data_IF_076174469578
#
_entry.id   IF_076174469578
#
_cell.length_a   1.000
_cell.length_b   1.000
_cell.length_c   1.000
_cell.angle_alpha   90.00
_cell.angle_beta   90.00
_cell.angle_gamma   90.00
#
_symmetry.space_group_name_H-M   'P 1'
#
loop_
_entity.id
_entity.type
_entity.pdbx_description
1 polymer ?
#
# COMPACT_ATOMS: atom_id res chain seq x y z
N UNK A 1 -20.45 -14.12 -0.02
CA UNK A 1 -19.88 -12.44 -0.54
C UNK A 1 -18.93 -13.46 -1.70
N UNK A 2 -19.53 -12.47 -2.69
CA UNK A 2 -18.40 -13.15 -3.90
C UNK A 2 -17.80 -11.84 -4.18
N UNK A 3 -16.15 -12.60 -4.08
CA UNK A 3 -15.09 -11.62 -4.44
C UNK A 3 -14.89 -11.96 -5.64
N UNK A 4 -14.84 -10.14 -6.37
CA UNK A 4 -14.70 -10.22 -7.96
C UNK A 4 -12.93 -9.82 -8.16
N UNK A 5 -13.11 -10.99 -8.60
CA UNK A 5 -11.51 -11.35 -9.04
C UNK A 5 -10.28 -9.96 -9.10
N UNK A 6 -11.16 -9.01 -9.52
CA UNK A 6 -10.30 -7.65 -9.90
C UNK A 6 -10.69 -6.46 -8.96
N UNK A 7 -11.53 -6.32 -7.61
CA UNK A 7 -11.51 -5.89 -6.99
C UNK A 7 -10.24 -5.19 -6.22
N UNK A 8 -9.53 -4.06 -6.50
CA UNK A 8 -8.40 -3.66 -5.51
C UNK A 8 -8.53 -4.04 -4.02
N UNK A 9 -9.27 -3.28 -3.78
CA UNK A 9 -9.82 -3.11 -1.97
C UNK A 9 -9.69 -4.44 -1.46
N UNK A 10 -10.37 -5.75 -2.53
CA UNK A 10 -9.79 -7.03 -1.88
C UNK A 10 -8.66 -7.44 -2.20
N UNK A 11 -7.82 -7.14 -2.71
CA UNK A 11 -6.74 -7.50 -3.08
C UNK A 11 -5.85 -6.62 -2.04
N UNK A 12 -6.17 -5.69 -1.91
CA UNK A 12 -5.11 -5.12 -0.86
C UNK A 12 -5.46 -5.52 0.72
N UNK A 13 -6.61 -5.86 0.71
CA UNK A 13 -6.97 -6.54 2.10
C UNK A 13 -6.41 -7.71 2.21
N UNK A 14 -5.91 -8.88 0.98
CA UNK A 14 -5.62 -9.81 1.31
C UNK A 14 -3.77 -9.78 1.36
N UNK A 15 -3.48 -8.63 0.60
CA UNK A 15 -2.19 -8.30 0.64
C UNK A 15 -1.68 -8.22 2.23
N UNK A 16 -2.52 -7.20 2.87
CA UNK A 16 -2.28 -6.44 4.36
C UNK A 16 -2.04 -7.69 5.13
N UNK A 17 -3.63 -8.03 5.01
CA UNK A 17 -3.34 -9.70 5.92
C UNK A 17 -2.19 -10.85 5.63
N UNK A 18 -1.62 -11.17 4.12
CA UNK A 18 0.16 -11.52 3.94
C UNK A 18 0.89 -10.54 4.60
N UNK A 19 0.84 -9.35 4.94
CA UNK A 19 1.86 -8.58 5.63
C UNK A 19 1.73 -8.37 6.53
N UNK A 20 0.90 -8.88 7.70
CA UNK A 20 0.62 -9.17 8.91
C UNK A 20 1.05 -10.59 9.66
N UNK A 21 1.28 -11.52 8.55
CA UNK A 21 1.39 -12.61 8.33
C UNK A 21 3.08 -12.96 8.25
N UNK A 22 3.50 -11.84 7.79
CA UNK A 22 5.05 -11.58 7.42
C UNK A 22 5.55 -12.46 6.51
N UNK A 23 4.31 -12.45 5.14
CA UNK A 23 4.59 -13.15 3.77
C UNK A 23 4.92 -12.07 3.12
N UNK A 24 5.74 -10.87 3.19
CA UNK A 24 6.22 -10.63 2.75
C UNK A 24 6.07 -10.46 0.64
N UNK A 25 6.91 -11.62 -0.03
CA UNK A 25 6.87 -11.62 -0.68
C UNK A 25 5.57 -11.54 -1.85
N UNK A 26 4.59 -12.70 -0.90
CA UNK A 26 3.15 -12.90 -1.59
C UNK A 26 2.85 -11.41 -1.33
N UNK A 27 2.94 -10.58 -0.10
CA UNK A 27 1.79 -9.64 0.40
C UNK A 27 2.47 -8.15 -0.75
N UNK A 28 3.94 -8.32 -1.21
CA UNK A 28 4.28 -8.02 -2.57
C UNK A 28 3.31 -8.04 -3.99
N UNK A 29 3.12 -9.62 -4.16
CA UNK A 29 2.69 -10.04 -5.67
C UNK A 29 0.94 -9.13 -5.16
N UNK A 30 0.50 -9.17 -4.44
CA UNK A 30 -0.73 -8.94 -4.18
C UNK A 30 -1.19 -7.57 -4.35
N UNK A 31 -0.51 -6.76 -3.65
CA UNK A 31 -0.59 -5.25 -3.15
C UNK A 31 -0.63 -4.92 -4.96
N UNK A 32 0.83 -5.04 -5.72
CA UNK A 32 0.95 -5.11 -6.89
C UNK A 32 -0.47 -4.91 -7.76
N UNK A 33 -1.29 -5.90 -7.65
CA UNK A 33 -2.14 -6.34 -8.08
C UNK A 33 -3.15 -5.13 -7.76
N UNK A 34 -3.61 -5.09 -6.66
CA UNK A 34 -4.52 -4.39 -5.91
C UNK A 34 -3.84 -2.71 -6.75
N UNK A 35 -2.62 -1.99 -6.52
CA UNK A 35 -2.46 -0.90 -7.40
C UNK A 35 -2.51 -0.80 -8.44
N UNK A 36 -2.59 -1.76 -9.59
CA UNK A 36 -2.77 -1.95 -10.85
C UNK A 36 -4.27 -1.86 -11.15
N UNK A 37 -5.21 -2.84 -10.45
CA UNK A 37 -6.70 -2.80 -11.03
C UNK A 37 -7.18 -1.48 -10.11
N UNK A 38 -6.68 -0.68 -9.13
CA UNK A 38 -7.06 0.80 -8.70
C UNK A 38 -8.00 1.48 -9.72
N UNK A 39 -9.15 1.37 -10.21
CA UNK A 39 -9.34 2.69 -11.21
C UNK A 39 -9.28 4.33 -10.37
N UNK A 40 -9.13 4.12 -9.26
CA UNK A 40 -8.66 5.85 -8.64
C UNK A 40 -7.64 5.52 -7.62
N UNK A 41 -6.85 5.75 -7.59
CA UNK A 41 -5.36 5.66 -6.62
C UNK A 41 -5.89 6.23 -5.25
N UNK A 42 -5.93 4.74 -4.31
CA UNK A 42 -6.38 4.79 -2.97
C UNK A 42 -5.37 4.97 -2.41
N UNK A 43 -5.19 6.18 -1.39
CA UNK A 43 -4.03 6.65 -0.45
C UNK A 43 -3.60 5.32 -0.02
N UNK A 44 -4.31 5.05 0.81
CA UNK A 44 -4.27 3.30 1.81
C UNK A 44 -3.91 2.06 1.15
N UNK A 45 -4.49 2.37 -0.15
CA UNK A 45 -3.68 1.21 -1.12
C UNK A 45 -1.93 1.49 -1.02
N UNK A 46 -1.80 2.72 -2.24
CA UNK A 46 -0.31 3.24 -1.68
C UNK A 46 0.64 3.24 -0.98
N UNK A 47 0.23 3.36 0.47
CA UNK A 47 -0.08 3.27 1.42
C UNK A 47 0.76 2.18 2.19
N UNK A 48 0.24 0.80 2.07
CA UNK A 48 0.23 -0.55 2.34
C UNK A 48 1.37 -0.67 1.45
N UNK A 49 1.24 -0.36 0.21
CA UNK A 49 2.44 -0.22 -1.29
C UNK A 49 3.78 -0.21 -0.70
N UNK A 50 3.49 0.94 -0.09
CA UNK A 50 5.01 1.71 0.47
C UNK A 50 5.76 1.05 2.06
N UNK A 51 4.60 0.75 2.62
CA UNK A 51 5.13 -0.17 3.82
C UNK A 51 5.59 -1.75 3.59
N UNK A 52 4.78 -2.11 2.26
CA UNK A 52 5.73 -3.61 1.94
C UNK A 52 6.69 -3.42 1.45
N UNK A 53 7.11 -2.41 0.61
CA UNK A 53 8.27 -2.66 -0.27
C UNK A 53 9.80 -1.98 0.89
N UNK A 54 9.38 -1.08 1.89
CA UNK A 54 10.11 -1.13 3.11
C UNK A 54 10.51 -2.29 3.77
N UNK A 55 9.35 -2.75 4.27
CA UNK A 55 10.06 -4.33 4.46
C UNK A 55 11.10 -4.85 3.59
N UNK A 56 11.34 -4.87 2.43
CA UNK A 56 11.79 -5.72 1.36
C UNK A 56 13.33 -4.90 1.59
N UNK A 57 13.20 -3.65 2.49
CA UNK A 57 14.24 -2.78 2.09
C UNK A 57 14.58 -2.02 0.75
N UNK A 58 13.31 -2.14 0.36
CA UNK A 58 13.25 -1.63 -1.11
C UNK A 58 13.02 0.41 -1.10
N UNK A 59 13.54 1.10 -0.14
CA UNK A 59 13.20 2.42 0.56
C UNK A 59 12.97 3.70 -0.44
N UNK A 60 13.93 3.60 -1.97
CA UNK A 60 13.38 4.26 -2.68
C UNK A 60 11.93 4.20 -3.44
N UNK A 61 11.78 3.30 -3.55
CA UNK A 61 10.05 2.74 -4.02
C UNK A 61 9.23 2.83 -3.25
N UNK A 62 9.42 2.29 -1.77
CA UNK A 62 8.66 2.86 -0.37
C UNK A 62 8.53 4.10 -0.51
N UNK A 63 9.45 4.80 -0.51
CA UNK A 63 9.48 6.54 -0.48
C UNK A 63 8.11 7.14 -1.59
N UNK A 64 8.61 6.44 -3.06
CA UNK A 64 7.60 6.94 -4.40
C UNK A 64 6.39 6.72 -3.73
N UNK A 65 5.81 5.60 -3.49
CA UNK A 65 4.56 5.24 -3.16
C UNK A 65 4.00 5.87 -2.12
N UNK A 66 4.62 6.19 -1.01
CA UNK A 66 4.17 7.24 0.17
C UNK A 66 4.00 8.44 -0.27
N UNK A 67 4.86 9.04 -1.53
CA UNK A 67 4.41 10.56 -1.93
C UNK A 67 3.67 10.31 -2.47
N UNK A 68 3.19 9.42 -3.45
CA UNK A 68 1.77 9.42 -4.60
C UNK A 68 0.48 9.18 -3.68
N UNK A 69 1.05 8.10 -2.46
CA UNK A 69 -0.47 8.26 -1.06
C UNK A 69 -0.52 9.48 -0.86
N UNK A 70 0.12 10.60 -0.53
CA UNK A 70 0.23 12.00 -0.33
C UNK A 70 -0.77 13.13 -1.33
N UNK A 71 -0.19 12.65 -2.39
CA UNK A 71 -1.09 13.23 -3.45
C UNK A 71 -2.44 13.21 -3.65
N UNK A 72 -3.24 12.00 -3.06
CA UNK A 72 -4.65 11.61 -2.82
C UNK A 72 -5.39 11.67 -1.86
N UNK A 73 -4.37 11.89 -0.46
CA UNK A 73 -4.84 11.27 0.65
C UNK A 73 -6.06 12.57 1.04
N UNK A 74 -6.87 12.63 1.58
CA UNK A 74 -7.60 13.61 2.04
C UNK A 74 -7.81 13.48 3.91
N UNK A 75 -7.69 12.64 4.10
CA UNK A 75 -7.78 12.38 6.01
C UNK A 75 -6.42 12.61 6.07
N UNK A 76 -6.50 13.94 7.34
CA UNK A 76 -5.51 14.66 8.22
C UNK A 76 -4.28 13.90 8.74
N UNK A 77 -4.87 12.84 9.73
CA UNK A 77 -4.20 11.59 10.34
C UNK A 77 -3.66 10.72 9.06
N UNK A 78 -3.52 10.47 8.38
CA UNK A 78 -3.13 9.63 7.50
C UNK A 78 -2.09 10.09 6.69
N UNK A 79 -2.42 11.72 6.05
CA UNK A 79 -1.52 12.17 6.08
C UNK A 79 -0.28 12.36 6.82
N UNK A 80 -0.54 12.66 7.87
CA UNK A 80 0.34 12.86 9.18
C UNK A 80 1.31 11.43 9.20
N UNK A 81 0.80 10.27 9.08
CA UNK A 81 1.20 8.93 9.50
C UNK A 81 2.41 8.79 8.19
N UNK A 82 2.29 9.41 6.97
CA UNK A 82 2.34 9.04 6.02
C UNK A 82 4.24 9.78 5.71
N UNK A 83 3.28 11.12 5.86
CA UNK A 83 4.55 12.33 6.47
C UNK A 83 5.86 11.70 7.25
N UNK A 84 5.30 10.98 8.51
CA UNK A 84 6.12 10.73 9.64
C UNK A 84 7.25 9.06 8.92
N UNK A 85 6.56 8.28 8.47
CA UNK A 85 7.21 7.54 7.65
C UNK A 85 7.81 7.76 6.53
N UNK A 86 8.30 8.37 5.47
CA UNK A 86 8.84 9.44 4.67
C UNK A 86 10.15 10.14 5.81
N UNK A 87 9.95 10.84 6.89
CA UNK A 87 11.12 11.45 7.25
C UNK A 87 11.63 10.57 8.21
N UNK A 88 11.24 9.64 8.91
CA UNK A 88 12.07 8.52 9.57
C UNK A 88 12.58 7.17 9.03
N UNK A 89 13.24 7.45 7.97
CA UNK A 89 13.71 6.25 6.78
C UNK A 89 15.12 6.38 6.97
#
# INVERSE_FOLDING_TARGET
>A
MRIEPNNANSQDTYAWVLFKANKIDEALIWIEKAVKNSLNQSATILEHYGDILKKLGRDAEAKDAWQRALEVATIEEQIAEIESKIENQ
#
